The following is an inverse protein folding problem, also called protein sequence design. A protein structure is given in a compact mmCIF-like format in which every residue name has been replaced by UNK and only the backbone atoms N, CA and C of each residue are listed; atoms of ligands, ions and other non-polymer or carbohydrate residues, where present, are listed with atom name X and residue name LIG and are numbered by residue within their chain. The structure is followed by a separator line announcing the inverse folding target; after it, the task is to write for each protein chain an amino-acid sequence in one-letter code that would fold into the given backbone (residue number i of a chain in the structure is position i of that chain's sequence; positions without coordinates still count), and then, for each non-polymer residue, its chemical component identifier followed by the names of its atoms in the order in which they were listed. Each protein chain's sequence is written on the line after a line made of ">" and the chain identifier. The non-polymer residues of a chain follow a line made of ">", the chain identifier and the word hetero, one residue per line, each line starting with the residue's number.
data_IF_578240855299
#
_entry.id   IF_578240855299
#
_cell.length_a   1.000
_cell.length_b   1.000
_cell.length_c   1.000
_cell.angle_alpha   90.00
_cell.angle_beta   90.00
_cell.angle_gamma   90.00
#
_symmetry.space_group_name_H-M   'P 1'
#
loop_
_entity.id
_entity.type
_entity.pdbx_description
1 polymer ?
#
# COMPACT_ATOMS: atom_id res chain seq x y z
N UNK A 1 44.71 -49.64 -1.71
CA UNK A 1 43.44 -49.20 -1.00
C UNK A 1 43.07 -47.61 -0.79
N UNK A 2 41.76 -47.56 -2.17
CA UNK A 2 41.31 -46.31 -2.32
C UNK A 2 39.21 -46.49 -1.12
N UNK A 3 39.62 -46.00 -0.02
CA UNK A 3 38.58 -45.41 0.62
C UNK A 3 37.87 -44.36 -0.24
N UNK A 4 36.89 -44.23 -1.10
CA UNK A 4 35.80 -43.15 -0.97
C UNK A 4 35.08 -42.68 0.05
N UNK A 5 35.20 -41.59 0.65
CA UNK A 5 34.15 -41.43 1.77
C UNK A 5 32.95 -40.57 0.76
N UNK A 6 31.98 -41.71 0.45
CA UNK A 6 30.61 -41.18 -0.01
C UNK A 6 29.96 -40.16 1.10
N UNK A 7 30.27 -39.03 1.66
CA UNK A 7 29.29 -38.14 2.03
C UNK A 7 28.11 -38.24 1.76
N UNK A 8 27.47 -38.17 1.67
CA UNK A 8 25.63 -37.84 1.50
C UNK A 8 25.50 -36.80 1.51
N UNK A 9 25.67 -35.49 0.76
CA UNK A 9 25.02 -34.29 0.81
C UNK A 9 23.16 -34.98 0.80
N UNK A 10 22.78 -34.92 2.21
CA UNK A 10 21.39 -35.07 2.15
C UNK A 10 21.06 -33.21 2.15
N UNK A 11 20.98 -32.76 0.45
CA UNK A 11 20.79 -31.23 0.72
C UNK A 11 19.40 -31.32 1.24
N UNK A 12 18.69 -31.21 2.52
CA UNK A 12 17.72 -30.42 3.09
C UNK A 12 17.25 -29.23 2.64
N UNK A 13 16.58 -29.32 1.37
CA UNK A 13 15.77 -28.16 0.91
C UNK A 13 15.04 -27.15 2.13
N UNK A 14 15.43 -26.04 2.05
CA UNK A 14 14.46 -25.33 3.07
C UNK A 14 13.09 -25.45 2.45
N UNK A 15 11.96 -26.12 3.73
CA UNK A 15 10.51 -26.42 4.17
C UNK A 15 10.35 -24.58 3.54
N UNK A 16 10.98 -23.68 2.66
CA UNK A 16 10.31 -22.68 3.00
C UNK A 16 9.46 -22.47 1.64
N UNK A 17 7.96 -23.22 2.13
CA UNK A 17 6.89 -23.37 1.15
C UNK A 17 5.22 -23.01 1.80
N UNK A 18 5.52 -22.75 3.02
CA UNK A 18 4.18 -22.33 3.35
C UNK A 18 3.81 -21.01 3.43
N UNK A 19 4.48 -20.47 4.78
CA UNK A 19 4.03 -19.10 5.27
C UNK A 19 4.24 -18.18 4.48
N UNK A 20 4.14 -18.16 3.27
CA UNK A 20 4.76 -16.38 1.90
C UNK A 20 3.35 -16.61 2.05
N UNK A 21 2.69 -17.70 1.45
CA UNK A 21 1.01 -17.03 1.35
C UNK A 21 0.02 -16.46 2.30
N UNK A 22 0.32 -15.86 3.41
CA UNK A 22 -0.72 -15.50 4.25
C UNK A 22 0.28 -13.64 4.77
N UNK A 23 1.05 -13.58 3.76
CA UNK A 23 1.89 -12.65 3.96
C UNK A 23 1.57 -11.23 2.80
N UNK A 24 1.31 -10.16 3.43
CA UNK A 24 0.96 -9.05 2.62
C UNK A 24 1.07 -7.72 3.31
N UNK A 25 1.55 -6.59 2.20
CA UNK A 25 1.11 -5.42 2.98
C UNK A 25 -0.38 -4.88 2.38
N UNK A 26 -0.50 -3.65 3.63
CA UNK A 26 -1.86 -3.20 3.10
C UNK A 26 -2.12 -2.73 1.83
N UNK A 27 -3.19 -2.67 1.36
CA UNK A 27 -3.10 -2.27 0.09
C UNK A 27 -4.61 -1.73 -0.30
N UNK A 28 -4.81 -0.82 -1.09
CA UNK A 28 -6.49 -0.06 -1.48
C UNK A 28 -6.85 -0.82 -2.60
N UNK A 29 -8.34 -0.42 -2.50
CA UNK A 29 -9.00 -0.91 -4.10
C UNK A 29 -8.67 0.71 -4.74
N UNK A 30 -8.31 1.54 -5.05
CA UNK A 30 -8.31 2.63 -5.52
C UNK A 30 -9.32 3.54 -6.11
N UNK A 31 -10.21 2.48 -6.64
CA UNK A 31 -11.58 2.85 -7.90
C UNK A 31 -12.55 3.33 -6.78
N UNK A 32 -12.63 2.09 -5.71
CA UNK A 32 -13.61 2.76 -4.92
C UNK A 32 -13.73 3.76 -3.96
N UNK A 33 -12.44 4.30 -3.32
CA UNK A 33 -12.89 5.92 -2.60
C UNK A 33 -11.78 6.60 -3.80
N UNK A 34 -11.85 6.40 -5.35
CA UNK A 34 -11.85 8.11 -5.90
C UNK A 34 -11.36 9.44 -5.48
N UNK A 35 -10.67 10.06 -4.92
CA UNK A 35 -10.95 11.71 -4.93
C UNK A 35 -11.76 12.32 -5.92
N UNK A 36 -13.11 13.02 -5.26
CA UNK A 36 -13.39 13.75 -6.26
C UNK A 36 -12.64 15.68 -6.38
N UNK A 37 -12.55 15.37 -7.55
CA UNK A 37 -12.26 17.37 -7.67
C UNK A 37 -13.23 18.39 -7.57
N UNK A 38 -12.06 19.16 -6.56
CA UNK A 38 -13.27 19.94 -5.82
C UNK A 38 -13.43 21.14 -6.79
N UNK A 39 -14.45 22.06 -6.80
CA UNK A 39 -15.19 22.97 -7.24
C UNK A 39 -14.00 24.11 -7.43
N UNK A 40 -13.72 24.71 -6.96
CA UNK A 40 -12.51 25.48 -6.97
C UNK A 40 -11.06 24.94 -7.63
N UNK A 41 -10.87 23.84 -7.82
CA UNK A 41 -9.72 22.83 -8.48
C UNK A 41 -9.98 22.82 -9.88
N UNK A 42 -10.93 23.24 -10.45
CA UNK A 42 -11.23 23.17 -12.06
C UNK A 42 -10.27 23.73 -12.70
N UNK A 43 -9.67 24.92 -12.49
CA UNK A 43 -8.09 25.11 -12.88
C UNK A 43 -6.83 24.55 -12.51
N UNK A 44 -6.78 23.53 -11.59
CA UNK A 44 -5.83 22.70 -11.24
C UNK A 44 -5.80 22.06 -12.36
N UNK A 45 -4.35 21.82 -12.94
CA UNK A 45 -4.03 20.92 -14.06
C UNK A 45 -3.78 19.44 -13.68
N UNK A 46 -2.50 18.78 -14.08
CA UNK A 46 -1.99 17.51 -13.67
C UNK A 46 -1.65 17.18 -12.63
N UNK A 47 -1.55 16.53 -11.96
CA UNK A 47 -0.50 16.16 -10.45
C UNK A 47 -0.31 15.07 -9.98
N UNK A 48 0.53 14.59 -9.15
CA UNK A 48 0.12 13.53 -8.43
C UNK A 48 1.05 13.59 -7.20
N UNK A 49 0.06 13.14 -5.67
CA UNK A 49 -0.05 13.29 -4.77
C UNK A 49 0.78 12.00 -3.75
N UNK A 50 1.32 12.10 -3.20
CA UNK A 50 1.95 10.74 -2.45
C UNK A 50 1.72 11.08 -1.67
N UNK A 51 0.80 9.88 -0.75
CA UNK A 51 0.57 9.56 0.51
C UNK A 51 0.94 8.60 1.14
N UNK A 52 1.01 8.85 2.42
CA UNK A 52 1.20 8.16 3.34
C UNK A 52 -0.14 7.75 4.53
N UNK A 53 -0.36 6.43 3.99
CA UNK A 53 -1.67 6.15 5.03
C UNK A 53 -1.81 5.14 6.07
N UNK A 54 -1.76 5.76 7.44
CA UNK A 54 -1.72 4.41 8.26
C UNK A 54 -3.09 3.42 8.58
N UNK A 55 -3.12 2.54 8.05
CA UNK A 55 -4.20 0.96 8.27
C UNK A 55 -4.14 0.52 9.29
N UNK A 56 -5.22 0.32 9.80
CA UNK A 56 -5.40 -0.64 11.12
C UNK A 56 -5.76 -1.85 10.67
N UNK A 57 -6.01 -2.94 11.60
CA UNK A 57 -6.34 -4.40 11.97
C UNK A 57 -7.74 -4.78 11.09
N UNK A 58 -8.48 -3.42 11.02
CA UNK A 58 -9.89 -3.96 10.31
C UNK A 58 -9.95 -3.33 8.97
N UNK A 59 -8.26 -2.85 8.75
CA UNK A 59 -8.86 -1.89 7.18
C UNK A 59 -8.98 -0.49 7.16
N UNK A 60 -9.78 0.13 8.85
CA UNK A 60 -9.50 1.32 8.89
C UNK A 60 -8.20 2.23 8.61
N UNK A 61 -8.83 3.47 7.86
CA UNK A 61 -7.29 4.49 8.55
C UNK A 61 -7.27 5.04 9.57
N UNK A 62 -6.23 4.88 10.11
CA UNK A 62 -6.05 5.91 11.44
C UNK A 62 -5.36 6.96 11.06
N UNK A 63 -4.17 7.17 10.08
CA UNK A 63 -3.61 8.65 9.91
C UNK A 63 -3.93 8.58 8.27
N UNK A 64 -3.67 9.77 8.03
CA UNK A 64 -3.61 10.05 6.61
C UNK A 64 -2.28 11.59 6.45
N UNK A 65 -1.21 11.14 5.16
CA UNK A 65 -0.37 12.25 5.54
C UNK A 65 -0.36 12.54 4.14
N UNK A 66 0.14 13.81 3.57
CA UNK A 66 0.93 14.65 2.19
C UNK A 66 2.18 13.88 2.30
N UNK A 67 2.92 13.42 1.94
CA UNK A 67 4.60 12.55 1.43
C UNK A 67 5.01 13.60 1.02
N UNK A 68 4.69 13.51 -0.81
CA UNK A 68 4.52 14.30 -1.35
C UNK A 68 3.59 15.00 -2.42
N UNK A 69 3.66 16.59 -1.89
CA UNK A 69 2.29 17.53 -2.76
C UNK A 69 2.60 17.16 -4.35
N UNK A 70 1.29 17.31 -4.91
CA UNK A 70 1.05 17.19 -6.51
C UNK A 70 1.24 18.85 -6.78
N UNK A 71 1.38 20.27 -6.01
CA UNK A 71 1.59 21.47 -6.18
C UNK A 71 0.69 21.98 -6.53
N UNK A 72 -0.52 21.37 -6.18
CA UNK A 72 -2.23 22.10 -5.77
C UNK A 72 -2.41 21.71 -4.28
N UNK A 73 -2.55 22.90 -3.51
CA UNK A 73 -3.12 22.73 -2.22
C UNK A 73 -4.51 21.97 -1.81
N UNK A 74 -5.36 21.88 -2.85
CA UNK A 74 -6.65 21.79 -3.33
C UNK A 74 -6.95 20.24 -3.56
N UNK A 75 -6.02 19.72 -4.69
CA UNK A 75 -6.04 18.40 -4.87
C UNK A 75 -5.26 17.70 -3.96
N UNK A 76 -4.36 18.45 -2.98
CA UNK A 76 -3.83 17.15 -2.01
C UNK A 76 -4.60 16.87 -0.62
N UNK A 77 -5.36 18.05 -0.33
CA UNK A 77 -6.57 18.15 0.62
C UNK A 77 -7.71 17.17 0.08
N UNK A 78 -8.07 17.17 -1.19
CA UNK A 78 -9.06 16.34 -1.69
C UNK A 78 -8.72 14.65 -1.75
N UNK A 79 -7.44 14.15 -2.30
CA UNK A 79 -6.94 13.50 -1.78
C UNK A 79 -6.48 12.54 -0.75
N UNK A 80 -6.33 13.60 0.56
CA UNK A 80 -6.20 13.10 1.72
C UNK A 80 -7.58 12.71 2.68
N UNK A 81 -8.58 13.90 2.31
CA UNK A 81 -10.29 13.28 2.31
C UNK A 81 -10.68 12.08 2.15
N UNK A 82 -10.63 12.17 1.24
CA UNK A 82 -10.95 10.56 0.58
C UNK A 82 -10.45 9.23 1.10
N UNK A 83 -8.76 9.28 1.26
CA UNK A 83 -8.34 8.29 1.62
C UNK A 83 -8.90 8.01 3.07
N UNK A 84 -9.27 8.98 3.89
CA UNK A 84 -9.66 9.31 5.35
C UNK A 84 -10.79 8.20 5.85
N UNK A 85 -11.84 8.52 4.72
CA UNK A 85 -13.14 7.72 4.89
C UNK A 85 -12.92 6.28 3.46
N UNK A 86 -11.40 6.45 3.35
CA UNK A 86 -11.50 4.58 2.66
C UNK A 86 -11.43 3.74 3.51
N UNK A 87 -11.87 2.43 3.07
CA UNK A 87 -11.59 1.08 3.68
C UNK A 87 -10.41 0.33 3.03
N UNK A 88 -9.29 -0.06 3.48
CA UNK A 88 -8.39 -0.80 2.97
C UNK A 88 -8.22 -1.93 3.39
N UNK A 89 -7.42 -3.06 2.56
CA UNK A 89 -7.29 -4.20 3.11
C UNK A 89 -5.95 -3.57 4.25
N UNK A 90 -5.40 -5.01 5.17
CA UNK A 90 -5.06 -4.84 5.94
C UNK A 90 -3.82 -5.28 5.81
N UNK A 91 -2.93 -5.28 6.27
CA UNK A 91 -1.71 -5.67 6.19
C UNK A 91 -1.79 -7.23 6.82
N UNK A 92 -1.47 -8.40 6.52
CA UNK A 92 -0.87 -9.80 7.05
C UNK A 92 -0.08 -9.88 7.51
N UNK A 93 0.55 -10.61 8.53
CA UNK A 93 1.68 -11.03 8.91
C UNK A 93 1.59 -12.42 9.24
N UNK A 94 2.00 -13.88 9.16
CA UNK A 94 1.54 -14.97 9.56
C UNK A 94 0.35 -15.10 9.63
N UNK A 95 -0.66 -14.96 8.67
CA UNK A 95 -2.01 -14.74 8.85
C UNK A 95 -2.87 -14.47 9.84
N UNK A 96 -2.04 -13.01 10.48
CA UNK A 96 -2.59 -12.28 11.07
C UNK A 96 -2.63 -10.56 10.39
N UNK A 97 -3.84 -10.18 10.64
CA UNK A 97 -4.14 -8.53 10.53
C UNK A 97 -3.34 -7.91 11.28
N UNK A 98 -2.21 -6.70 10.55
CA UNK A 98 -1.66 -5.86 11.44
C UNK A 98 -1.65 -4.30 11.21
N UNK A 99 -1.84 -3.32 11.89
CA UNK A 99 -1.43 -1.89 11.82
C UNK A 99 -0.01 -1.88 11.16
N UNK A 100 -0.26 -0.69 9.75
CA UNK A 100 0.83 -0.83 9.04
C UNK A 100 0.56 0.40 7.87
N UNK A 101 1.96 0.90 7.94
CA UNK A 101 1.99 2.21 7.15
C UNK A 101 2.30 1.34 5.70
N UNK A 102 1.27 2.26 4.65
CA UNK A 102 1.54 2.01 2.85
C UNK A 102 1.85 3.31 2.97
N UNK A 103 2.98 3.25 1.49
CA UNK A 103 2.88 4.39 0.95
C UNK A 103 2.46 4.41 -0.87
N UNK A 104 1.30 5.34 -0.89
CA UNK A 104 0.62 4.85 -2.58
C UNK A 104 0.86 6.11 -3.04
N UNK A 105 0.69 6.58 -4.56
CA UNK A 105 0.50 7.64 -5.08
C UNK A 105 -0.52 8.07 -5.98
N UNK A 106 -1.56 8.96 -6.01
CA UNK A 106 -3.14 9.18 -6.67
C UNK A 106 -2.57 10.60 -7.76
N UNK A 107 -2.80 9.87 -8.74
CA UNK A 107 -3.11 10.97 -9.90
C UNK A 107 -3.78 11.65 -10.87
N UNK A 108 -3.79 12.75 -10.45
CA UNK A 108 -4.85 13.84 -11.11
C UNK A 108 -4.80 13.69 -12.66
N UNK A 109 -5.87 13.60 -13.04
CA UNK A 109 -5.95 14.17 -15.04
C UNK A 109 -6.04 15.36 -14.89
N UNK A 110 -5.58 16.15 -15.80
CA UNK A 110 -6.55 17.38 -16.43
C UNK A 110 -8.06 17.47 -15.87
N UNK A 111 -8.64 18.43 -15.93
CA UNK A 111 -10.31 18.41 -16.14
C UNK A 111 -10.49 19.17 -17.41
N UNK A 112 -11.27 17.87 -17.99
CA UNK A 112 -11.62 18.17 -19.41
C UNK A 112 -12.46 19.50 -19.59
#
# INVERSE_FOLDING_TARGET
>A
MKLIALMCALAVAPLARAEDSFNHQAYADTDRCAPVRPEGAAGSGKGTVKMAILVGRDGAVRAAKVVRSSGHPQLDAATREAYLKCTFHAAMTYGQARESWIILPYKWRAAD
#
